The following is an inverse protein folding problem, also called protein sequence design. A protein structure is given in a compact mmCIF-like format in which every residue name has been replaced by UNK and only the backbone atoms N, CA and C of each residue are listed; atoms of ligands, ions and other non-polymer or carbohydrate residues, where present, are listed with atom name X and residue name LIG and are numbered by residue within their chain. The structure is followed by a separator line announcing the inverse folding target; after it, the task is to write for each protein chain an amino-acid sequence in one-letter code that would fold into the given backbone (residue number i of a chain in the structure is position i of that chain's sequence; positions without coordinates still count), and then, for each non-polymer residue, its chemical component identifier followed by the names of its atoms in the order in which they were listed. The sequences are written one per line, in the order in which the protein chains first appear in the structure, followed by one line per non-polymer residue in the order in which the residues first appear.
data_IF_622992205691
#
_entry.id   IF_622992205691
#
_cell.length_a   1.000
_cell.length_b   1.000
_cell.length_c   1.000
_cell.angle_alpha   90.00
_cell.angle_beta   90.00
_cell.angle_gamma   90.00
#
_symmetry.space_group_name_H-M   'P 1'
#
loop_
_entity.id
_entity.type
_entity.pdbx_description
1 polymer ?
#
# COMPACT_ATOMS: atom_id res chain seq x y z
N UNK A 1 -4.57 -3.17 -48.83
CA UNK A 1 -4.06 -3.52 -47.61
C UNK A 1 -4.55 -2.59 -46.66
N UNK A 2 -5.66 -3.37 -45.89
CA UNK A 2 -6.34 -3.02 -44.76
C UNK A 2 -5.45 -2.42 -43.33
N UNK A 3 -5.42 -1.69 -43.56
CA UNK A 3 -4.92 -0.79 -42.00
C UNK A 3 -5.59 -1.86 -40.83
N UNK A 4 -4.59 -2.74 -40.23
CA UNK A 4 -4.46 -2.81 -38.92
C UNK A 4 -4.45 -2.04 -37.96
N UNK A 5 -5.51 -1.74 -36.93
CA UNK A 5 -6.06 -0.84 -36.05
C UNK A 5 -5.47 -1.72 -35.03
N UNK A 6 -4.10 -1.09 -34.14
CA UNK A 6 -3.36 -2.39 -33.44
C UNK A 6 -4.44 -1.99 -31.53
N UNK A 7 -5.45 -1.12 -31.39
CA UNK A 7 -6.00 -1.14 -30.38
C UNK A 7 -7.79 -0.93 -30.33
N UNK A 8 -7.48 -2.58 -30.51
CA UNK A 8 -9.17 -3.05 -29.91
C UNK A 8 -8.66 -3.84 -28.88
N UNK A 9 -8.15 -3.63 -27.31
CA UNK A 9 -8.64 -4.16 -26.18
C UNK A 9 -9.91 -3.94 -26.00
N UNK A 10 -10.71 -5.06 -26.30
CA UNK A 10 -12.29 -6.07 -26.21
C UNK A 10 -12.28 -4.93 -24.91
N UNK A 11 -13.72 -3.95 -25.35
CA UNK A 11 -14.20 -2.76 -24.36
C UNK A 11 -15.11 -3.35 -23.53
N UNK A 12 -15.00 -4.24 -23.08
CA UNK A 12 -15.64 -5.26 -21.84
C UNK A 12 -15.96 -3.90 -20.89
N UNK A 13 -17.08 -3.67 -20.67
CA UNK A 13 -17.43 -2.95 -19.39
C UNK A 13 -17.26 -3.43 -17.98
N UNK A 14 -16.41 -2.81 -17.25
CA UNK A 14 -15.94 -3.44 -15.79
C UNK A 14 -17.03 -4.09 -14.99
N UNK A 15 -16.82 -5.18 -14.44
CA UNK A 15 -17.20 -5.69 -13.92
C UNK A 15 -17.22 -5.00 -12.23
N UNK A 16 -18.84 -4.39 -12.30
CA UNK A 16 -18.54 -3.14 -10.99
C UNK A 16 -19.38 -3.99 -9.85
N UNK A 17 -18.77 -3.47 -8.55
CA UNK A 17 -19.21 -3.81 -7.09
C UNK A 17 -20.32 -4.47 -7.39
N UNK A 18 -20.72 -5.58 -6.34
CA UNK A 18 -22.81 -5.99 -6.04
C UNK A 18 -23.27 -4.52 -5.56
N UNK A 19 -24.69 -4.41 -6.55
CA UNK A 19 -25.15 -3.60 -6.04
C UNK A 19 -25.90 -3.86 -4.86
N UNK A 20 -25.75 -2.45 -3.71
CA UNK A 20 -26.06 -2.20 -2.70
C UNK A 20 -27.68 -1.68 -2.21
N UNK A 21 -28.46 -1.96 -3.86
CA UNK A 21 -30.03 -1.38 -3.72
C UNK A 21 -30.54 -3.24 -3.88
N UNK A 22 -29.65 -3.86 -4.89
CA UNK A 22 -30.18 -4.89 -4.74
C UNK A 22 -29.86 -6.24 -3.91
N UNK A 23 -28.65 -6.26 -3.39
CA UNK A 23 -28.15 -7.20 -2.29
C UNK A 23 -27.81 -6.48 -1.21
N UNK A 24 -28.02 -6.83 0.15
CA UNK A 24 -28.08 -5.46 1.31
C UNK A 24 -26.49 -5.46 1.78
N UNK A 25 -26.14 -4.67 2.17
CA UNK A 25 -24.37 -5.05 2.46
C UNK A 25 -24.02 -5.52 3.32
N UNK A 26 -24.63 -5.98 4.20
CA UNK A 26 -24.16 -7.57 5.08
C UNK A 26 -24.24 -9.06 4.38
N UNK A 27 -24.65 -8.93 3.09
CA UNK A 27 -24.51 -10.22 2.47
C UNK A 27 -23.88 -10.54 1.17
N UNK A 28 -23.65 -11.66 1.00
CA UNK A 28 -22.67 -11.94 0.09
C UNK A 28 -21.34 -11.91 0.31
N UNK A 29 -20.04 -12.83 -0.82
CA UNK A 29 -18.68 -13.06 -0.76
C UNK A 29 -18.43 -11.25 0.18
N UNK A 30 -17.33 -11.64 0.86
CA UNK A 30 -16.69 -10.65 2.05
C UNK A 30 -14.92 -10.19 1.21
N UNK A 31 -15.24 -9.77 -0.05
CA UNK A 31 -14.49 -9.31 -1.18
C UNK A 31 -14.33 -7.84 -0.60
N UNK A 32 -13.06 -7.55 -0.98
CA UNK A 32 -13.10 -5.62 -0.79
C UNK A 32 -14.15 -4.86 -1.37
N UNK A 33 -14.51 -3.83 -1.14
CA UNK A 33 -15.34 -3.25 -1.92
C UNK A 33 -16.66 -3.78 -2.25
N UNK A 34 -16.98 -5.29 -2.35
CA UNK A 34 -17.72 -6.14 -2.48
C UNK A 34 -17.10 -6.28 -4.54
N UNK A 35 -16.06 -6.33 -4.76
CA UNK A 35 -15.36 -6.17 -6.06
C UNK A 35 -15.39 -7.80 -6.56
N UNK A 36 -15.29 -7.99 -7.50
CA UNK A 36 -15.30 -9.34 -8.07
C UNK A 36 -14.52 -9.89 -7.70
N UNK A 37 -13.52 -11.25 -8.05
CA UNK A 37 -12.84 -11.94 -7.65
C UNK A 37 -11.96 -12.23 -9.14
N UNK A 38 -10.80 -12.74 -8.76
CA UNK A 38 -9.52 -12.54 -9.95
C UNK A 38 -10.23 -13.04 -11.34
N UNK A 39 -11.02 -14.52 -10.87
CA UNK A 39 -11.36 -15.34 -11.47
C UNK A 39 -12.79 -15.29 -12.16
N UNK A 40 -13.76 -14.56 -11.65
CA UNK A 40 -14.83 -13.72 -11.78
C UNK A 40 -14.91 -12.80 -13.26
N UNK A 41 -13.21 -12.59 -13.87
CA UNK A 41 -13.15 -11.59 -15.28
C UNK A 41 -12.17 -12.00 -15.68
N UNK A 42 -12.15 -11.93 -16.86
CA UNK A 42 -11.10 -12.63 -17.94
C UNK A 42 -9.64 -11.48 -17.87
N UNK A 43 -9.84 -10.26 -17.50
CA UNK A 43 -8.26 -9.19 -17.07
C UNK A 43 -8.84 -8.45 -16.03
N UNK A 44 -7.57 -7.81 -15.61
CA UNK A 44 -8.03 -6.82 -14.43
C UNK A 44 -6.70 -6.24 -14.69
N UNK A 45 -7.34 -4.41 -14.25
CA UNK A 45 -5.90 -3.21 -14.47
C UNK A 45 -5.73 -3.11 -12.93
N UNK A 46 -6.30 -3.42 -11.73
CA UNK A 46 -5.90 -3.22 -10.13
C UNK A 46 -6.44 -4.39 -9.50
N UNK A 47 -5.15 -5.16 -8.73
CA UNK A 47 -5.31 -5.92 -8.30
C UNK A 47 -5.08 -5.69 -6.80
N UNK A 48 -6.18 -5.88 -6.22
CA UNK A 48 -6.19 -5.60 -4.24
C UNK A 48 -6.57 -6.69 -3.85
N UNK A 49 -5.21 -6.69 -3.09
CA UNK A 49 -4.78 -8.17 -2.26
C UNK A 49 -4.23 -7.73 -0.94
N UNK A 50 -4.91 -8.79 -0.11
CA UNK A 50 -4.31 -9.16 1.46
C UNK A 50 -2.92 -9.81 1.50
N UNK A 51 -2.10 -8.97 2.73
CA UNK A 51 -0.83 -9.84 2.89
C UNK A 51 -1.02 -10.38 4.42
N UNK A 52 -2.02 -11.10 5.00
CA UNK A 52 -1.89 -11.63 6.62
C UNK A 52 -0.48 -11.76 6.96
N UNK A 53 0.09 -10.95 7.29
CA UNK A 53 1.94 -11.08 8.12
C UNK A 53 1.83 -10.24 9.23
N UNK A 54 2.28 -10.29 10.23
CA UNK A 54 2.89 -9.51 11.47
C UNK A 54 3.94 -10.53 12.46
N UNK A 55 5.06 -10.98 11.78
CA UNK A 55 5.82 -11.91 12.27
C UNK A 55 7.34 -11.22 12.43
N UNK A 56 7.31 -9.75 11.79
CA UNK A 56 8.36 -9.22 11.94
C UNK A 56 7.97 -7.99 13.35
N UNK A 57 6.91 -7.84 13.78
CA UNK A 57 6.33 -6.89 15.04
C UNK A 57 7.23 -7.29 16.05
N UNK A 58 8.00 -6.04 16.97
CA UNK A 58 8.37 -5.79 18.04
C UNK A 58 7.42 -5.62 19.40
N UNK A 59 6.46 -5.39 19.45
CA UNK A 59 5.63 -5.10 20.50
C UNK A 59 4.34 -5.87 20.43
N UNK A 60 3.19 -5.34 19.66
CA UNK A 60 1.84 -5.71 20.00
C UNK A 60 1.54 -6.91 18.33
N UNK A 61 1.43 -8.06 18.22
CA UNK A 61 0.63 -8.23 16.95
C UNK A 61 -0.82 -8.27 16.77
N UNK A 62 -1.31 -8.60 15.86
CA UNK A 62 -2.59 -9.00 15.49
C UNK A 62 -2.38 -8.13 14.18
N UNK A 63 -2.14 -7.38 13.04
CA UNK A 63 -1.87 -7.00 12.16
C UNK A 63 -2.22 -8.22 11.27
N UNK A 64 -1.84 -8.99 11.08
CA UNK A 64 -2.11 -10.68 10.42
C UNK A 64 -3.57 -10.28 9.89
N UNK A 65 -4.59 -10.00 11.00
CA UNK A 65 -6.05 -10.31 10.59
C UNK A 65 -6.36 -8.79 10.31
N UNK A 66 -5.59 -7.53 9.52
CA UNK A 66 -5.85 -6.51 9.07
C UNK A 66 -6.69 -6.66 8.15
N UNK A 67 -6.15 -7.55 7.20
CA UNK A 67 -7.05 -7.57 5.72
C UNK A 67 -8.29 -8.03 5.26
N UNK A 68 -8.68 -9.44 6.53
CA UNK A 68 -10.01 -9.78 6.70
C UNK A 68 -10.49 -8.37 7.60
N UNK A 69 -10.30 -8.29 8.19
CA UNK A 69 -11.09 -6.75 8.83
C UNK A 69 -11.71 -5.51 8.13
N UNK A 70 -10.44 -5.22 7.15
CA UNK A 70 -10.53 -4.01 5.71
C UNK A 70 -11.80 -4.53 5.01
N UNK A 71 -11.37 -5.70 4.67
CA UNK A 71 -12.53 -6.22 3.43
C UNK A 71 -14.03 -5.88 4.25
N UNK A 72 -14.23 -6.63 5.59
CA UNK A 72 -15.29 -6.42 6.78
C UNK A 72 -16.17 -4.83 6.35
N UNK A 73 -14.96 -3.92 6.47
CA UNK A 73 -15.60 -2.20 6.60
C UNK A 73 -16.06 -1.93 5.19
N UNK A 74 -14.70 -2.29 4.22
CA UNK A 74 -15.10 -1.75 2.87
C UNK A 74 -16.28 -2.15 2.24
N UNK A 75 -17.42 -2.61 2.88
CA UNK A 75 -18.72 -3.26 2.23
C UNK A 75 -19.36 -2.07 2.65
N UNK A 76 -19.43 -0.76 3.12
CA UNK A 76 -20.31 0.35 2.55
C UNK A 76 -19.73 1.65 2.25
N UNK A 77 -18.37 1.02 1.52
CA UNK A 77 -17.97 1.86 0.29
C UNK A 77 -18.98 2.27 -0.78
N UNK A 78 -19.33 3.31 -1.48
CA UNK A 78 -19.77 3.55 -2.63
C UNK A 78 -18.65 3.55 -3.76
N UNK A 79 -19.40 3.31 -5.28
CA UNK A 79 -18.55 3.41 -6.17
C UNK A 79 -17.89 4.45 -7.01
N UNK A 80 -18.93 5.91 -6.01
CA UNK A 80 -18.59 7.19 -6.74
C UNK A 80 -18.12 8.33 -5.57
N UNK A 81 -16.55 8.58 -5.88
CA UNK A 81 -16.33 10.04 -5.02
C UNK A 81 -16.40 11.36 -5.46
N UNK A 82 -17.38 11.95 -4.50
CA UNK A 82 -18.09 13.11 -5.04
C UNK A 82 -17.08 14.96 -4.86
N UNK A 83 -15.74 14.85 -4.22
CA UNK A 83 -14.99 15.76 -4.54
C UNK A 83 -14.30 15.88 -5.43
N UNK A 84 -13.89 14.47 -6.21
CA UNK A 84 -13.14 14.11 -7.38
C UNK A 84 -14.49 13.80 -8.52
N UNK A 85 -15.37 13.75 -8.45
CA UNK A 85 -16.25 13.53 -9.41
C UNK A 85 -16.03 12.41 -10.31
N UNK A 86 -15.18 10.84 -9.58
CA UNK A 86 -14.95 10.04 -9.98
C UNK A 86 -15.61 8.53 -9.91
N UNK A 87 -15.70 7.94 -10.86
CA UNK A 87 -16.61 6.39 -10.62
C UNK A 87 -15.41 5.31 -10.77
N UNK A 88 -14.16 4.89 -10.03
CA UNK A 88 -12.99 4.28 -10.46
C UNK A 88 -13.83 2.99 -10.75
N UNK A 89 -14.22 2.37 -10.27
CA UNK A 89 -14.57 0.92 -10.60
C UNK A 89 -15.26 0.78 -12.26
N UNK A 90 -15.99 2.03 -12.34
CA UNK A 90 -16.52 2.29 -13.80
C UNK A 90 -15.51 2.59 -14.96
N UNK A 91 -14.24 2.84 -14.40
CA UNK A 91 -13.10 3.30 -15.43
C UNK A 91 -12.43 2.33 -15.17
N UNK A 92 -11.87 1.54 -14.25
CA UNK A 92 -10.58 0.14 -14.41
C UNK A 92 -11.84 -0.85 -14.07
N UNK A 93 -11.06 -2.51 -14.74
CA UNK A 93 -11.75 -3.32 -14.03
C UNK A 93 -10.46 -3.45 -12.60
N UNK A 94 -11.41 -3.48 -11.42
CA UNK A 94 -10.50 -4.03 -10.24
C UNK A 94 -11.49 -5.57 -9.93
N UNK A 95 -10.23 -5.94 -8.99
CA UNK A 95 -10.65 -7.21 -8.67
C UNK A 95 -9.87 -7.45 -7.20
N UNK A 96 -10.77 -8.32 -6.14
CA UNK A 96 -9.87 -8.90 -5.23
C UNK A 96 -9.33 -9.85 -5.52
N UNK A 97 -7.84 -9.65 -5.57
CA UNK A 97 -6.99 -11.37 -5.81
C UNK A 97 -6.85 -11.80 -4.84
N UNK A 98 -7.56 -12.28 -3.16
CA UNK A 98 -7.86 -12.55 -2.16
C UNK A 98 -6.47 -12.49 -1.76
N UNK A 99 -5.76 -13.55 -0.69
CA UNK A 99 -4.70 -13.04 0.07
C UNK A 99 -3.17 -13.88 -0.26
N UNK A 100 -2.09 -13.29 -0.56
CA UNK A 100 -0.82 -14.29 -0.58
C UNK A 100 -0.72 -14.82 0.41
N UNK A 101 -0.40 -16.01 0.11
CA UNK A 101 -0.33 -16.86 1.10
C UNK A 101 1.07 -17.09 1.79
N UNK A 102 1.88 -17.16 2.70
CA UNK A 102 3.43 -17.13 3.25
C UNK A 102 3.51 -17.95 4.70
N UNK A 103 4.39 -18.18 4.58
CA UNK A 103 4.56 -19.17 6.13
C UNK A 103 4.62 -18.31 6.98
N UNK A 104 4.02 -18.47 8.62
CA UNK A 104 4.32 -17.76 9.70
C UNK A 104 5.45 -17.43 10.49
N UNK A 105 6.16 -18.64 10.02
CA UNK A 105 7.06 -19.44 10.81
C UNK A 105 8.46 -18.86 10.86
N UNK A 106 8.58 -18.52 9.47
CA UNK A 106 10.38 -17.96 9.14
C UNK A 106 10.16 -16.69 8.07
N UNK A 107 10.76 -15.87 8.62
CA UNK A 107 10.15 -14.40 7.96
C UNK A 107 11.47 -14.19 6.78
N UNK A 108 12.32 -15.15 6.56
CA UNK A 108 13.44 -15.30 5.83
C UNK A 108 12.25 -15.56 4.50
N UNK A 109 11.87 -16.74 4.61
CA UNK A 109 10.95 -17.65 3.73
C UNK A 109 9.52 -17.11 3.18
N UNK A 110 8.91 -16.15 4.58
CA UNK A 110 8.17 -15.36 4.14
C UNK A 110 8.16 -14.12 3.13
N UNK A 111 9.09 -13.72 3.18
CA UNK A 111 9.45 -12.26 2.55
C UNK A 111 9.62 -12.80 0.85
N UNK A 112 10.38 -14.25 0.70
CA UNK A 112 10.34 -14.61 -0.46
C UNK A 112 8.74 -15.10 -0.81
N UNK A 113 8.70 -15.64 -0.62
CA UNK A 113 7.25 -16.16 -1.09
C UNK A 113 6.14 -14.95 -1.01
N UNK A 114 6.24 -13.39 -0.33
CA UNK A 114 5.35 -12.65 -0.73
C UNK A 114 5.71 -11.99 -2.37
N UNK A 115 7.04 -11.80 -2.21
CA UNK A 115 8.18 -11.54 -3.30
C UNK A 115 7.25 -12.02 -4.47
N UNK A 116 7.03 -13.62 -4.93
CA UNK A 116 7.15 -14.14 -5.89
C UNK A 116 5.62 -14.08 -6.39
N UNK A 117 4.82 -14.13 -5.46
CA UNK A 117 3.80 -13.79 -5.59
C UNK A 117 3.04 -12.61 -5.76
N UNK A 118 3.26 -11.35 -5.37
CA UNK A 118 3.42 -9.91 -5.76
C UNK A 118 4.07 -9.44 -7.02
N UNK A 119 4.80 -10.58 -7.75
CA UNK A 119 5.44 -10.11 -8.89
C UNK A 119 4.97 -11.11 -9.41
N UNK A 120 4.20 -12.04 -9.51
CA UNK A 120 3.26 -12.98 -10.62
C UNK A 120 1.62 -11.82 -10.70
N UNK A 121 1.26 -11.11 -9.65
CA UNK A 121 0.30 -10.08 -9.84
C UNK A 121 0.24 -8.80 -10.87
N UNK A 122 1.70 -8.59 -10.80
CA UNK A 122 1.95 -7.22 -11.54
C UNK A 122 2.75 -7.78 -12.84
N UNK A 123 2.54 -8.85 -13.15
CA UNK A 123 3.91 -9.12 -13.90
C UNK A 123 3.02 -8.84 -15.61
N UNK A 124 1.74 -8.59 -15.53
CA UNK A 124 1.23 -8.13 -17.05
C UNK A 124 0.70 -6.73 -17.12
N UNK A 125 1.69 -5.91 -16.02
CA UNK A 125 1.05 -4.50 -16.05
C UNK A 125 -0.16 -4.26 -14.80
N UNK A 126 -1.00 -4.97 -14.24
CA UNK A 126 -2.19 -4.33 -13.53
C UNK A 126 -0.89 -3.84 -12.20
N UNK A 127 -1.75 -2.97 -11.58
CA UNK A 127 -1.57 -2.13 -10.47
C UNK A 127 -1.66 -2.82 -8.83
N UNK A 128 -0.92 -2.95 -8.04
CA UNK A 128 -1.29 -3.43 -6.67
C UNK A 128 -1.78 -2.92 -5.65
N UNK A 129 -2.50 -3.48 -5.15
CA UNK A 129 -2.96 -2.43 -3.92
C UNK A 129 -3.05 -3.31 -2.87
N UNK A 130 -1.99 -3.66 -2.05
CA UNK A 130 -2.43 -4.03 -1.09
C UNK A 130 -2.21 -3.68 0.57
N UNK A 131 -3.51 -4.63 1.07
CA UNK A 131 -3.58 -4.53 2.45
C UNK A 131 -2.76 -5.52 3.16
N UNK A 132 -2.27 -4.67 4.37
CA UNK A 132 -1.38 -5.74 4.83
C UNK A 132 -1.80 -6.16 6.18
N UNK A 133 -0.84 -6.68 6.77
CA UNK A 133 -0.42 -6.60 8.08
C UNK A 133 0.84 -5.73 8.11
N UNK A 134 1.65 -6.14 9.03
CA UNK A 134 3.09 -5.39 9.58
C UNK A 134 3.59 -4.70 8.15
N UNK A 135 4.26 -3.75 8.55
CA UNK A 135 5.35 -3.11 7.18
C UNK A 135 6.15 -4.06 7.19
N UNK A 136 7.00 -4.90 7.52
CA UNK A 136 8.02 -5.96 7.21
C UNK A 136 7.63 -6.38 5.72
N UNK A 137 6.17 -6.22 5.25
CA UNK A 137 5.70 -6.44 3.70
C UNK A 137 5.98 -5.32 2.88
N UNK A 138 6.16 -4.66 3.25
CA UNK A 138 6.57 -3.26 2.03
C UNK A 138 8.11 -3.80 1.39
N UNK A 139 9.16 -4.20 2.38
CA UNK A 139 10.23 -5.15 1.56
C UNK A 139 10.23 -5.89 0.52
N UNK A 140 9.59 -6.57 0.30
CA UNK A 140 9.26 -7.83 -0.68
C UNK A 140 8.50 -7.31 -2.08
N UNK A 141 7.37 -6.26 -1.70
CA UNK A 141 6.75 -5.44 -2.47
C UNK A 141 7.53 -4.43 -3.24
N UNK A 142 8.78 -3.66 -2.57
CA UNK A 142 9.36 -2.87 -3.06
C UNK A 142 10.19 -3.60 -3.99
N UNK A 143 10.92 -4.78 -3.77
CA UNK A 143 11.72 -6.03 -4.47
C UNK A 143 10.72 -6.02 -5.70
N UNK A 144 9.90 -6.77 -5.62
CA UNK A 144 8.62 -7.22 -6.86
C UNK A 144 8.69 -6.13 -7.45
N UNK A 145 8.19 -4.61 -7.44
CA UNK A 145 8.09 -3.38 -7.92
C UNK A 145 9.38 -3.10 -8.79
N UNK A 146 10.26 -3.24 -7.72
CA UNK A 146 11.58 -2.67 -9.11
C UNK A 146 11.72 -3.68 -9.62
N UNK A 147 11.66 -4.85 -9.72
CA UNK A 147 11.78 -6.04 -10.91
C UNK A 147 11.20 -5.62 -11.92
N UNK A 148 10.42 -4.96 -11.98
CA UNK A 148 9.11 -5.23 -13.05
C UNK A 148 9.58 -3.37 -14.03
N UNK A 149 9.48 -2.38 -12.77
CA UNK A 149 9.44 -1.01 -12.94
C UNK A 149 10.93 0.06 -12.95
N UNK A 150 12.00 -0.99 -12.40
CA UNK A 150 13.25 -0.43 -12.24
C UNK A 150 13.18 0.65 -11.09
N UNK A 151 14.15 1.28 -10.78
CA UNK A 151 13.85 2.80 -9.50
C UNK A 151 12.94 3.40 -9.61
N UNK A 152 12.11 3.17 -7.81
CA UNK A 152 10.88 3.70 -7.61
C UNK A 152 10.76 4.60 -6.74
N UNK A 153 10.11 5.97 -6.92
CA UNK A 153 10.09 6.90 -5.93
C UNK A 153 9.49 6.26 -4.56
N UNK A 154 9.17 6.53 -3.41
CA UNK A 154 8.34 6.18 -2.23
C UNK A 154 8.12 7.46 -2.08
N UNK A 155 6.78 7.72 -1.21
CA UNK A 155 6.07 8.24 -0.68
C UNK A 155 5.24 7.58 0.78
N UNK A 156 5.79 7.89 1.84
CA UNK A 156 5.66 7.13 3.07
C UNK A 156 4.72 7.93 4.30
N UNK A 157 3.59 7.32 4.59
CA UNK A 157 3.05 7.99 5.33
C UNK A 157 3.32 7.55 6.92
N UNK A 158 4.34 7.69 8.04
CA UNK A 158 3.85 6.67 9.08
C UNK A 158 4.37 7.40 10.10
N UNK A 159 4.21 6.88 10.88
CA UNK A 159 5.05 7.77 12.62
C UNK A 159 6.59 7.38 12.90
N UNK A 160 6.93 6.17 12.05
CA UNK A 160 7.92 5.80 12.34
C UNK A 160 8.62 6.04 11.13
N UNK A 161 10.41 6.56 10.80
CA UNK A 161 10.69 5.96 9.29
C UNK A 161 10.94 4.79 8.88
N UNK A 162 11.57 3.40 9.48
CA UNK A 162 11.40 1.85 9.56
C UNK A 162 12.51 2.17 8.58
N UNK A 163 13.57 2.65 8.96
CA UNK A 163 14.91 2.71 8.49
C UNK A 163 16.28 1.98 9.40
N UNK A 164 16.02 1.40 10.74
CA UNK A 164 16.92 0.93 11.55
C UNK A 164 17.64 -0.53 10.67
N UNK A 165 18.41 -0.74 11.60
CA UNK A 165 19.84 -1.86 10.83
C UNK A 165 18.75 -2.92 11.55
N UNK A 166 19.12 -3.36 12.63
CA UNK A 166 18.40 -4.55 13.00
C UNK A 166 17.52 -4.52 14.63
N UNK A 167 17.14 -5.07 14.47
CA UNK A 167 16.47 -5.15 16.43
C UNK A 167 16.66 -6.91 16.79
N UNK A 168 17.21 -6.45 17.58
CA UNK A 168 17.58 -8.13 18.53
C UNK A 168 18.53 -8.92 17.52
N UNK A 169 19.88 -8.30 16.91
CA UNK A 169 19.88 -8.96 15.51
C UNK A 169 19.52 -9.81 14.98
N UNK A 170 17.92 -9.56 14.82
CA UNK A 170 17.11 -9.80 13.34
C UNK A 170 17.17 -8.73 12.61
N UNK A 171 17.55 -8.69 11.24
CA UNK A 171 17.58 -7.91 10.09
C UNK A 171 16.17 -7.77 9.43
N UNK A 172 15.26 -8.59 10.19
CA UNK A 172 13.77 -8.33 9.15
C UNK A 172 13.09 -7.73 9.97
N UNK A 173 12.27 -6.69 10.29
CA UNK A 173 11.23 -6.49 11.63
C UNK A 173 10.32 -5.19 11.14
N UNK A 174 9.22 -4.80 10.98
CA UNK A 174 8.28 -4.18 10.54
C UNK A 174 9.50 -2.79 10.56
N UNK A 175 10.23 -2.42 11.21
CA UNK A 175 10.74 -1.12 11.85
C UNK A 175 12.34 -1.20 10.40
N UNK A 176 12.77 -1.66 10.02
CA UNK A 176 13.81 -2.25 8.95
C UNK A 176 13.38 -2.26 7.62
N UNK A 177 12.63 -2.13 6.89
CA UNK A 177 12.03 -2.61 5.60
C UNK A 177 12.61 -1.57 4.22
N UNK A 178 12.67 -0.23 4.95
CA UNK A 178 12.95 0.85 3.76
C UNK A 178 14.37 0.99 3.93
N UNK A 179 15.74 1.00 4.77
CA UNK A 179 16.66 0.38 5.29
C UNK A 179 17.17 -0.87 3.89
N UNK A 180 16.67 -1.90 4.34
CA UNK A 180 16.86 -2.57 3.43
C UNK A 180 16.65 -2.82 2.27
N UNK A 181 15.46 -1.60 1.28
CA UNK A 181 15.09 -1.39 0.61
C UNK A 181 16.23 -0.30 -0.22
N UNK A 182 17.09 0.65 0.35
CA UNK A 182 17.58 1.44 0.30
C UNK A 182 19.27 1.26 0.02
N UNK A 183 19.51 0.16 0.75
CA UNK A 183 21.14 -0.31 0.96
C UNK A 183 21.25 -1.06 -0.19
N UNK A 184 22.36 -0.01 -1.03
CA UNK A 184 23.01 -0.36 -2.24
C UNK A 184 24.30 -1.46 -1.47
N UNK A 185 24.06 -2.94 -1.80
CA UNK A 185 25.10 -3.83 -2.07
C UNK A 185 24.56 -4.98 -1.43
N UNK A 186 22.99 -5.34 -1.06
CA UNK A 186 23.13 -6.95 -0.47
C UNK A 186 22.82 -7.44 -2.13
N UNK A 187 22.99 -8.74 -2.34
CA UNK A 187 22.82 -9.32 -3.88
C UNK A 187 20.77 -9.12 -4.49
N UNK A 188 20.04 -7.76 -3.88
CA UNK A 188 19.05 -8.21 -4.54
C UNK A 188 18.89 -6.51 -4.30
N UNK A 189 18.95 -6.03 -6.13
CA UNK A 189 18.78 -4.72 -6.86
C UNK A 189 17.67 -4.43 -6.39
N UNK A 190 16.73 -4.00 -5.05
CA UNK A 190 15.69 -3.01 -5.35
C UNK A 190 17.11 -1.38 -5.04
N UNK A 191 16.56 -0.50 -5.64
CA UNK A 191 17.11 0.55 -5.49
C UNK A 191 15.83 1.64 -5.21
N UNK A 192 15.06 1.88 -4.09
CA UNK A 192 14.38 2.93 -4.08
C UNK A 192 14.46 4.51 -3.64
N UNK A 193 14.47 5.41 -4.64
CA UNK A 193 14.72 6.77 -3.88
C UNK A 193 13.32 7.22 -3.09
N UNK A 194 14.14 6.80 -2.01
CA UNK A 194 13.12 7.30 -0.78
C UNK A 194 12.82 8.50 -1.09
N UNK A 195 11.81 9.22 -1.14
CA UNK A 195 11.64 10.81 -0.61
C UNK A 195 10.58 11.07 0.84
N UNK A 196 11.51 10.98 1.77
CA UNK A 196 10.54 11.15 3.38
C UNK A 196 9.87 12.60 3.63
N UNK A 197 8.60 12.83 3.42
CA UNK A 197 7.90 13.96 3.22
C UNK A 197 7.77 13.22 4.95
N UNK A 198 8.17 13.59 6.18
CA UNK A 198 8.15 14.32 7.78
C UNK A 198 6.85 15.08 7.76
N UNK A 199 5.65 14.83 7.88
CA UNK A 199 4.27 15.78 8.56
C UNK A 199 4.96 14.94 10.29
N UNK A 200 6.16 15.93 10.58
CA UNK A 200 6.01 16.24 12.24
C UNK A 200 4.28 16.25 12.56
N UNK A 201 4.07 15.58 13.01
CA UNK A 201 3.18 16.08 14.22
C UNK A 201 3.85 16.92 15.30
N UNK A 202 4.08 18.02 15.23
CA UNK A 202 4.50 18.38 16.17
C UNK A 202 3.38 18.91 17.65
N UNK A 203 4.35 17.94 18.16
CA UNK A 203 3.46 18.28 19.64
C UNK A 203 2.89 19.56 19.91
N UNK A 204 1.65 20.12 20.21
CA UNK A 204 1.86 21.16 20.63
C UNK A 204 2.76 21.85 21.83
N UNK A 205 3.65 22.25 21.38
CA UNK A 205 4.58 22.78 22.50
C UNK A 205 3.72 23.69 23.29
N UNK A 206 3.28 23.40 24.72
CA UNK A 206 2.80 24.13 25.68
C UNK A 206 1.78 24.47 25.86
N UNK A 207 0.92 24.50 26.47
CA UNK A 207 -0.65 25.12 26.66
C UNK A 207 -0.46 26.84 26.93
N UNK A 208 -0.32 27.66 26.59
CA UNK A 208 -0.32 29.26 26.76
C UNK A 208 -0.69 29.19 28.15
N UNK A 209 -0.29 30.08 29.41
CA UNK A 209 -1.31 30.19 30.33
C UNK A 209 -2.23 31.25 29.54
N UNK A 210 -3.63 31.76 29.85
CA UNK A 210 -4.29 32.45 29.43
C UNK A 210 -3.97 33.88 29.41
N UNK A 211 -4.77 34.89 29.18
CA UNK A 211 -4.16 35.89 28.43
C UNK A 211 -4.33 37.18 29.62
N UNK A 212 -2.98 38.08 29.01
CA UNK A 212 -3.38 39.72 29.26
C UNK A 212 -2.21 40.60 28.03
N UNK A 213 -3.41 40.95 27.19
CA UNK A 213 -2.44 42.17 27.07
C UNK A 213 -1.66 42.59 25.83
N UNK A 214 -2.08 42.51 24.44
CA UNK A 214 -1.04 43.42 23.47
C UNK A 214 -0.87 42.16 22.73
N UNK A 215 -1.52 42.71 21.02
CA UNK A 215 -1.19 42.44 19.68
C UNK A 215 0.38 42.22 19.45
N UNK A 216 1.02 41.71 18.90
CA UNK A 216 1.60 41.99 17.71
C UNK A 216 1.85 40.71 16.74
N UNK A 217 1.31 40.85 15.34
CA UNK A 217 1.21 40.15 14.27
C UNK A 217 2.05 38.87 14.21
N UNK A 218 2.02 37.87 13.83
CA UNK A 218 2.18 36.02 13.51
C UNK A 218 2.66 36.16 12.34
N UNK A 219 3.70 36.60 11.55
CA UNK A 219 4.31 36.24 10.36
C UNK A 219 5.35 35.16 10.62
N UNK A 220 4.73 33.67 9.73
CA UNK A 220 5.50 32.47 9.74
C UNK A 220 6.87 32.54 9.05
N UNK A 221 7.90 32.19 10.07
CA UNK A 221 9.06 31.52 9.34
C UNK A 221 9.22 30.37 8.96
N UNK A 222 9.14 30.61 7.97
CA UNK A 222 9.69 28.95 6.66
C UNK A 222 11.44 28.94 6.68
N UNK A 223 11.95 27.69 7.67
CA UNK A 223 12.93 27.16 7.52
C UNK A 223 13.05 25.96 6.94
N UNK A 224 13.81 26.54 5.33
CA UNK A 224 13.84 25.28 4.90
C UNK A 224 15.83 24.57 5.00
N UNK A 225 15.94 23.12 5.20
CA UNK A 225 16.98 22.88 5.42
C UNK A 225 16.97 21.53 4.98
N UNK A 226 17.06 20.48 3.95
CA UNK A 226 17.62 19.54 3.72
C UNK A 226 19.03 18.98 3.97
N UNK A 227 19.59 18.29 4.52
CA UNK A 227 20.47 17.92 4.39
C UNK A 227 20.87 16.94 3.50
N UNK A 228 21.69 17.27 2.84
CA UNK A 228 22.45 16.55 1.76
C UNK A 228 23.71 15.62 2.15
N UNK A 229 23.32 14.73 1.37
CA UNK A 229 23.75 13.08 1.82
C UNK A 229 24.84 12.86 0.37
N UNK A 230 26.05 13.20 0.30
CA UNK A 230 26.89 12.43 -0.78
C UNK A 230 27.15 10.80 -0.73
#
# INVERSE_FOLDING_TARGET
MSDMNPDIRDAHQPVQPVDGTVVPRYAGFSTFARLPRIGDVPSYDVAVVGIPFDAGVSYRPGARFGPAHVRQCSRVLRPYHPQLEVSPFASQQVVDAGDIACTPFDIATAVGQIEEQASALIADGARLITIGGDHTIAYPLLRAHHRRYGPVALVHFDAHLDTWDTYFDAPMTHGTPFRRAAMRGSSSRATARMSVFEERCTRPTTCPPTPNSGSPSCTAASSKGAPSMT
#
